data_IF_005115172856
#
_entry.id   IF_005115172856
#
_cell.length_a   1.000
_cell.length_b   1.000
_cell.length_c   1.000
_cell.angle_alpha   90.00
_cell.angle_beta   90.00
_cell.angle_gamma   90.00
#
_symmetry.space_group_name_H-M   'P 1'
#
loop_
_entity.id
_entity.type
_entity.pdbx_description
1 polymer ?
#
# COMPACT_ATOMS: atom_id res chain seq x y z
N UNK A 1 -34.62 -8.53 22.90
CA UNK A 1 -33.52 -8.56 21.84
C UNK A 1 -33.65 -8.33 20.37
N UNK A 2 -34.81 -8.72 20.21
CA UNK A 2 -35.39 -8.24 18.54
C UNK A 2 -35.45 -6.95 17.52
N UNK A 3 -36.05 -5.81 19.03
CA UNK A 3 -36.55 -4.60 18.58
C UNK A 3 -35.15 -3.76 18.90
N UNK A 4 -34.61 -3.41 18.76
CA UNK A 4 -33.05 -3.05 18.50
C UNK A 4 -32.49 -3.11 17.73
N UNK A 5 -32.33 -4.50 17.42
CA UNK A 5 -31.68 -4.75 15.47
C UNK A 5 -32.58 -3.98 14.83
N UNK A 6 -34.07 -3.95 14.68
CA UNK A 6 -34.69 -3.21 13.76
C UNK A 6 -34.70 -2.10 14.03
N UNK A 7 -34.21 -1.10 14.84
CA UNK A 7 -33.84 -0.02 15.04
C UNK A 7 -32.19 0.27 14.10
N UNK A 8 -31.43 -0.70 13.89
CA UNK A 8 -30.21 -0.71 13.18
C UNK A 8 -30.47 -0.85 11.86
N UNK A 9 -31.39 -1.74 11.49
CA UNK A 9 -31.96 -2.06 10.52
C UNK A 9 -32.38 -0.90 9.67
N UNK A 10 -33.62 -0.13 10.21
CA UNK A 10 -33.99 1.02 9.48
C UNK A 10 -32.81 1.66 9.34
N UNK A 11 -32.08 2.28 10.39
CA UNK A 11 -30.99 3.20 10.21
C UNK A 11 -29.64 2.94 10.63
N UNK A 12 -29.08 2.47 9.32
CA UNK A 12 -27.92 1.92 9.84
C UNK A 12 -26.50 2.47 10.45
N UNK A 13 -26.75 3.80 10.29
CA UNK A 13 -25.36 4.76 10.70
C UNK A 13 -25.52 4.95 12.08
N UNK A 14 -26.56 4.63 12.70
CA UNK A 14 -26.63 4.56 14.19
C UNK A 14 -25.74 3.45 14.99
N UNK A 15 -25.12 2.60 13.70
CA UNK A 15 -24.36 1.38 14.32
C UNK A 15 -22.91 2.43 14.02
N UNK A 16 -22.80 2.62 12.91
CA UNK A 16 -21.88 3.46 12.75
C UNK A 16 -20.99 4.32 14.25
N UNK A 17 -21.55 5.28 14.31
CA UNK A 17 -21.43 6.55 15.42
C UNK A 17 -21.56 5.62 16.64
N UNK A 18 -22.14 4.48 17.32
CA UNK A 18 -22.23 3.72 18.14
C UNK A 18 -20.19 2.95 18.27
N UNK A 19 -20.14 2.26 16.99
CA UNK A 19 -18.51 1.76 17.09
C UNK A 19 -18.19 3.12 17.14
N UNK A 20 -17.95 4.21 16.78
CA UNK A 20 -17.09 5.11 16.59
C UNK A 20 -17.22 5.72 18.40
N UNK A 21 -18.09 5.65 18.95
CA UNK A 21 -18.55 6.02 20.69
C UNK A 21 -17.22 5.19 21.54
N UNK A 22 -17.64 3.74 21.01
CA UNK A 22 -16.98 2.92 21.81
C UNK A 22 -15.39 2.88 21.44
N UNK A 23 -14.80 3.32 19.89
CA UNK A 23 -13.57 3.37 19.76
C UNK A 23 -13.19 4.91 20.80
N UNK A 24 -14.00 5.78 20.54
CA UNK A 24 -13.50 6.78 21.40
C UNK A 24 -13.17 6.43 23.09
N UNK A 25 -14.16 6.19 23.17
CA UNK A 25 -14.05 5.84 24.92
C UNK A 25 -12.85 4.63 25.20
N UNK A 26 -12.77 3.89 24.20
CA UNK A 26 -11.32 2.69 24.23
C UNK A 26 -9.89 3.69 24.40
N UNK A 27 -9.44 4.23 23.11
CA UNK A 27 -8.63 5.82 22.37
C UNK A 27 -8.23 6.72 23.84
N UNK A 28 -9.81 7.24 24.70
CA UNK A 28 -9.65 8.16 25.76
C UNK A 28 -8.75 7.46 27.03
N UNK A 29 -7.55 6.84 26.75
CA UNK A 29 -6.71 6.37 27.65
C UNK A 29 -5.67 7.26 27.10
N UNK A 30 -5.47 8.43 28.15
CA UNK A 30 -4.88 9.62 27.42
C UNK A 30 -3.13 9.15 26.65
N UNK A 31 -2.95 9.03 25.68
CA UNK A 31 -1.46 9.23 25.06
C UNK A 31 -1.10 10.34 25.01
N UNK A 32 -0.02 10.11 26.56
CA UNK A 32 0.39 11.44 26.14
C UNK A 32 2.37 10.84 25.84
N UNK A 33 2.71 11.98 24.62
CA UNK A 33 4.23 11.46 24.64
C UNK A 33 5.29 10.66 25.77
N UNK A 34 4.74 10.78 27.02
CA UNK A 34 5.25 10.27 28.21
C UNK A 34 5.25 9.02 28.58
N UNK A 35 4.22 8.18 27.75
CA UNK A 35 4.49 6.46 27.96
C UNK A 35 5.58 6.02 27.22
N UNK A 36 6.15 6.74 26.17
CA UNK A 36 7.93 6.37 25.85
C UNK A 36 8.66 6.23 27.21
N UNK A 37 8.47 7.67 27.55
CA UNK A 37 9.38 7.91 28.65
C UNK A 37 9.57 7.11 29.92
N UNK A 38 8.26 6.79 30.04
CA UNK A 38 7.42 5.74 31.07
C UNK A 38 8.37 4.11 31.24
N UNK A 39 7.52 3.98 29.80
CA UNK A 39 8.60 2.62 29.37
C UNK A 39 10.05 2.92 29.72
N UNK A 40 10.71 3.23 28.78
CA UNK A 40 12.68 3.57 29.39
C UNK A 40 12.57 3.64 30.72
N UNK A 41 12.01 4.66 31.32
CA UNK A 41 12.36 4.59 32.90
C UNK A 41 11.89 2.98 33.65
N UNK A 42 10.64 2.57 33.30
CA UNK A 42 10.67 1.24 33.65
C UNK A 42 12.01 0.36 33.53
N UNK A 43 12.35 0.32 32.45
CA UNK A 43 13.67 0.03 31.75
C UNK A 43 15.17 -0.14 32.81
N UNK A 44 15.08 0.98 32.68
CA UNK A 44 16.01 1.53 33.90
C UNK A 44 15.83 1.10 35.01
N UNK A 45 14.97 1.31 35.31
CA UNK A 45 14.34 0.63 37.13
C UNK A 45 14.91 -0.14 37.29
N UNK A 46 14.02 -1.36 36.35
CA UNK A 46 14.76 -2.65 35.92
C UNK A 46 16.13 -3.28 36.31
N UNK A 47 16.67 -2.42 35.22
CA UNK A 47 18.01 -2.63 35.42
C UNK A 47 18.69 -2.10 36.67
N UNK A 48 18.76 -1.22 37.41
CA UNK A 48 18.70 -0.91 38.96
C UNK A 48 18.64 -2.14 39.80
N UNK A 49 17.71 -2.27 39.62
CA UNK A 49 16.78 -3.46 40.46
C UNK A 49 18.21 -4.26 40.44
N UNK A 50 18.08 -5.36 39.14
CA UNK A 50 19.10 -6.70 39.13
C UNK A 50 20.52 -5.95 38.99
N UNK A 51 21.05 -4.98 38.84
CA UNK A 51 22.18 -4.90 39.59
C UNK A 51 22.59 -4.80 40.95
N UNK A 52 21.40 -3.82 41.64
CA UNK A 52 21.53 -4.06 43.06
C UNK A 52 21.38 -5.75 43.86
N UNK A 53 20.40 -6.11 43.17
CA UNK A 53 20.45 -7.33 43.48
C UNK A 53 21.41 -8.23 43.63
N UNK A 54 22.21 -8.01 41.94
CA UNK A 54 23.65 -8.53 41.94
C UNK A 54 24.76 -8.31 42.67
N UNK A 55 24.64 -7.45 43.40
CA UNK A 55 25.58 -6.75 44.44
C UNK A 55 25.56 -7.04 45.66
N UNK A 56 24.03 -7.42 45.78
CA UNK A 56 23.76 -8.52 47.39
C UNK A 56 23.11 -7.17 48.11
N UNK A 57 22.65 -5.67 47.50
CA UNK A 57 22.21 -5.16 48.24
C UNK A 57 20.48 -5.34 48.77
N UNK A 58 20.19 -5.25 49.15
CA UNK A 58 18.14 -5.24 49.73
C UNK A 58 18.07 -4.46 49.00
N UNK A 59 17.00 -4.09 47.91
CA UNK A 59 16.57 -3.45 47.05
C UNK A 59 15.54 -2.35 47.37
N UNK A 60 15.51 -0.91 47.66
CA UNK A 60 14.85 -0.48 48.54
C UNK A 60 13.13 -0.79 48.34
N UNK A 61 11.88 -0.93 48.99
CA UNK A 61 10.56 -1.03 48.67
C UNK A 61 10.29 0.02 47.99
N UNK A 62 10.61 1.45 48.21
CA UNK A 62 10.09 2.28 47.23
C UNK A 62 10.25 2.10 45.36
N UNK A 63 11.25 1.34 45.52
CA UNK A 63 11.84 1.03 44.04
C UNK A 63 10.95 0.01 43.61
N UNK A 64 10.73 -1.04 44.38
CA UNK A 64 9.78 -2.21 44.01
C UNK A 64 8.10 -1.82 43.94
N UNK A 65 7.89 -0.41 44.84
CA UNK A 65 6.19 0.00 44.59
C UNK A 65 6.20 0.82 43.02
N UNK A 66 7.09 1.14 42.76
CA UNK A 66 7.25 2.02 41.59
C UNK A 66 7.26 1.92 40.08
N UNK A 67 7.96 0.71 40.40
CA UNK A 67 8.18 -0.49 39.17
C UNK A 67 6.86 -1.30 39.27
N UNK A 68 6.56 -1.87 40.61
CA UNK A 68 5.35 -2.32 40.06
C UNK A 68 4.01 -1.43 39.67
N UNK A 69 4.23 -0.11 40.00
CA UNK A 69 3.24 1.17 39.34
C UNK A 69 3.25 1.16 37.96
N UNK A 70 4.23 1.12 37.27
CA UNK A 70 4.36 1.26 35.95
C UNK A 70 4.21 0.35 35.37
N UNK A 71 4.86 -0.82 35.85
CA UNK A 71 4.28 -2.13 34.96
C UNK A 71 2.67 -2.17 35.27
N UNK A 72 1.78 -2.27 35.92
CA UNK A 72 0.30 -1.95 35.89
C UNK A 72 -0.14 -0.81 35.33
N UNK A 73 0.57 0.82 34.76
CA UNK A 73 -0.23 1.63 34.15
C UNK A 73 0.51 0.96 32.45
N UNK A 74 1.51 0.61 32.22
CA UNK A 74 1.52 0.19 30.94
C UNK A 74 1.06 -1.39 30.52
N UNK A 75 0.61 -2.42 31.65
CA UNK A 75 -0.39 -3.16 31.30
C UNK A 75 -1.58 -2.98 30.78
N UNK A 76 -2.23 -1.84 31.42
CA UNK A 76 -3.48 -1.19 31.17
C UNK A 76 -3.81 -0.92 29.85
N UNK A 77 -2.61 0.01 29.39
CA UNK A 77 -2.31 0.35 28.24
C UNK A 77 -2.31 -0.85 27.02
N UNK A 78 -1.29 -2.22 27.35
CA UNK A 78 -1.50 -3.14 26.10
C UNK A 78 -2.64 -3.49 26.19
N UNK A 79 -3.37 -3.70 27.47
CA UNK A 79 -4.90 -4.52 27.23
C UNK A 79 -6.05 -3.32 26.33
N UNK A 80 -5.58 -1.67 26.45
CA UNK A 80 -6.56 -1.55 25.20
C UNK A 80 -6.04 -1.88 23.84
N UNK A 81 -5.23 -1.45 23.75
CA UNK A 81 -4.40 -1.79 22.42
C UNK A 81 -4.90 -3.24 21.95
N UNK A 82 -4.80 -4.34 22.48
CA UNK A 82 -5.24 -5.48 22.25
C UNK A 82 -6.48 -5.25 21.97
N UNK A 83 -7.17 -5.32 23.20
CA UNK A 83 -9.08 -4.91 22.74
C UNK A 83 -9.17 -4.02 21.91
N UNK A 84 -8.62 -2.88 20.85
CA UNK A 84 -8.62 -2.33 19.55
C UNK A 84 -8.27 -3.39 18.47
N UNK A 85 -6.99 -3.55 18.57
CA UNK A 85 -6.94 -4.92 17.53
C UNK A 85 -7.54 -6.10 17.41
N UNK A 86 -8.35 -6.29 18.39
CA UNK A 86 -9.61 -7.44 18.58
C UNK A 86 -10.09 -6.94 17.43
N UNK A 87 -10.86 -6.03 18.25
CA UNK A 87 -11.51 -4.72 17.18
C UNK A 87 -12.15 -4.94 16.03
N UNK A 88 -10.75 -4.56 15.35
CA UNK A 88 -10.30 -4.44 14.24
C UNK A 88 -10.72 -5.52 13.35
N UNK A 89 -9.66 -6.75 13.98
CA UNK A 89 -10.22 -8.01 13.13
C UNK A 89 -11.37 -8.42 13.39
N UNK A 90 -12.29 -8.35 14.24
CA UNK A 90 -13.58 -8.74 14.34
C UNK A 90 -14.19 -8.10 13.21
N UNK A 91 -14.27 -6.27 13.03
CA UNK A 91 -14.95 -5.71 11.63
C UNK A 91 -14.24 -5.80 10.72
N UNK A 92 -12.69 -6.44 10.64
CA UNK A 92 -12.11 -6.89 9.24
C UNK A 92 -13.39 -8.46 8.38
N UNK A 93 -13.64 -9.36 9.27
CA UNK A 93 -14.51 -10.62 9.33
C UNK A 93 -15.85 -10.16 9.11
N UNK A 94 -15.97 -8.83 9.65
CA UNK A 94 -17.22 -8.67 8.88
C UNK A 94 -17.71 -7.80 7.82
N UNK A 95 -16.67 -7.14 7.89
CA UNK A 95 -16.62 -6.41 6.38
C UNK A 95 -16.36 -7.51 5.37
N UNK A 96 -15.96 -8.67 5.61
CA UNK A 96 -15.81 -9.74 4.45
C UNK A 96 -17.26 -10.50 4.60
N UNK A 97 -17.53 -10.88 5.20
CA UNK A 97 -19.14 -11.40 5.38
C UNK A 97 -20.04 -10.46 4.57
N UNK A 98 -19.88 -8.91 4.83
CA UNK A 98 -20.41 -8.72 4.42
C UNK A 98 -20.55 -8.41 2.49
N UNK A 99 -19.26 -8.35 2.41
CA UNK A 99 -19.02 -8.44 1.31
C UNK A 99 -19.08 -10.04 0.12
N UNK A 100 -18.73 -10.69 1.19
CA UNK A 100 -19.60 -11.92 0.53
C UNK A 100 -20.91 -12.29 0.04
N UNK A 101 -22.31 -11.60 1.00
CA UNK A 101 -23.43 -10.99 1.51
C UNK A 101 -23.70 -9.96 0.04
N UNK A 102 -22.91 -9.38 -0.04
CA UNK A 102 -22.99 -8.20 -0.89
C UNK A 102 -22.54 -9.12 -2.79
N UNK A 103 -22.17 -9.71 -2.80
CA UNK A 103 -21.89 -10.43 -4.13
C UNK A 103 -20.08 -9.67 -3.90
N UNK A 104 -19.65 -8.59 -3.18
CA UNK A 104 -18.33 -8.07 -3.41
C UNK A 104 -17.28 -9.10 -3.06
N UNK A 105 -17.20 -10.09 -2.11
CA UNK A 105 -15.97 -10.78 -1.29
C UNK A 105 -17.15 -12.35 -1.88
N UNK A 106 -17.82 -12.45 -2.96
CA UNK A 106 -18.11 -13.71 -2.98
C UNK A 106 -17.01 -13.84 -4.57
N UNK A 107 -15.91 -14.85 -4.74
CA UNK A 107 -15.39 -14.66 -5.57
C UNK A 107 -16.20 -15.30 -6.40
N UNK A 108 -17.45 -14.88 -7.39
CA UNK A 108 -17.46 -14.89 -8.59
C UNK A 108 -16.11 -14.49 -9.46
N UNK A 109 -15.33 -15.00 -9.33
CA UNK A 109 -14.81 -15.30 -11.32
C UNK A 109 -15.49 -14.75 -11.81
N UNK A 110 -15.72 -13.34 -12.19
CA UNK A 110 -16.07 -13.44 -13.49
C UNK A 110 -15.36 -14.28 -14.26
N UNK A 111 -16.77 -15.14 -15.06
CA UNK A 111 -16.25 -16.29 -16.20
C UNK A 111 -15.03 -15.47 -16.84
N UNK A 112 -13.93 -15.27 -16.84
CA UNK A 112 -12.76 -14.29 -17.13
C UNK A 112 -13.34 -14.68 -18.12
N UNK A 113 -14.08 -13.62 -18.75
CA UNK A 113 -14.36 -12.74 -20.08
C UNK A 113 -13.24 -13.75 -21.01
N UNK A 114 -13.40 -14.54 -21.90
CA UNK A 114 -12.48 -15.97 -21.73
C UNK A 114 -11.02 -15.55 -21.57
N UNK A 115 -10.75 -15.38 -20.77
CA UNK A 115 -9.58 -14.19 -20.38
C UNK A 115 -8.85 -13.91 -21.92
N UNK A 116 -9.82 -12.80 -22.41
CA UNK A 116 -9.78 -12.99 -23.73
C UNK A 116 -8.23 -13.52 -24.66
N UNK A 117 -8.10 -14.55 -24.86
CA UNK A 117 -6.89 -15.55 -24.93
C UNK A 117 -6.00 -14.83 -25.15
N UNK A 118 -4.79 -14.30 -24.41
CA UNK A 118 -3.97 -13.20 -25.39
C UNK A 118 -3.24 -13.31 -26.17
N UNK A 119 -4.02 -12.22 -27.17
CA UNK A 119 -3.86 -12.55 -28.60
C UNK A 119 -2.26 -12.94 -29.32
N UNK A 120 -2.90 -14.31 -29.37
CA UNK A 120 -1.66 -15.38 -30.15
C UNK A 120 -0.81 -14.91 -31.29
N UNK A 121 -1.64 -13.65 -32.06
CA UNK A 121 -0.26 -12.51 -33.04
C UNK A 121 0.90 -12.15 -32.31
N UNK A 122 1.74 -12.54 -33.24
CA UNK A 122 3.30 -11.99 -32.93
C UNK A 122 2.78 -10.11 -32.39
N UNK A 123 3.80 -10.01 -31.47
CA UNK A 123 3.59 -8.37 -31.23
C UNK A 123 5.26 -8.13 -30.94
N UNK A 124 5.75 -7.12 -31.52
CA UNK A 124 6.99 -6.37 -31.51
C UNK A 124 7.89 -6.78 -29.92
N UNK A 125 9.16 -7.03 -30.00
CA UNK A 125 9.65 -7.46 -29.23
C UNK A 125 10.00 -6.04 -28.00
N UNK A 126 10.15 -6.84 -26.57
CA UNK A 126 10.50 -5.76 -25.74
C UNK A 126 11.81 -4.85 -26.28
N UNK A 127 12.79 -5.44 -26.13
CA UNK A 127 13.88 -4.77 -26.86
C UNK A 127 14.47 -3.98 -27.90
N UNK A 128 13.45 -4.05 -28.45
CA UNK A 128 13.12 -3.76 -29.72
C UNK A 128 12.11 -2.13 -29.82
N UNK A 129 11.04 -2.41 -28.93
CA UNK A 129 10.42 -1.18 -28.13
C UNK A 129 11.51 -0.20 -27.33
N UNK A 130 12.32 -0.77 -26.72
CA UNK A 130 13.09 -0.44 -25.78
C UNK A 130 14.27 0.68 -26.63
N UNK A 131 14.71 -0.08 -27.66
CA UNK A 131 16.09 0.56 -28.39
C UNK A 131 14.73 1.63 -29.21
N UNK A 132 13.93 1.77 -29.65
CA UNK A 132 12.98 3.07 -30.40
C UNK A 132 12.48 4.15 -29.08
N UNK A 133 12.07 3.81 -27.65
CA UNK A 133 12.52 4.68 -27.15
C UNK A 133 13.35 5.75 -26.91
N UNK A 134 14.49 5.30 -26.81
CA UNK A 134 16.11 5.27 -26.67
C UNK A 134 15.87 6.87 -27.75
N UNK A 135 16.11 6.01 -28.80
CA UNK A 135 15.96 6.53 -30.10
C UNK A 135 15.21 7.86 -30.32
N UNK A 136 13.69 7.55 -29.77
CA UNK A 136 12.68 8.57 -29.98
C UNK A 136 13.31 9.89 -29.12
N UNK A 137 13.86 9.53 -27.80
CA UNK A 137 14.43 10.35 -26.81
C UNK A 137 15.47 11.33 -27.51
N UNK A 138 16.46 10.45 -28.02
CA UNK A 138 17.68 11.10 -28.35
C UNK A 138 17.37 11.96 -29.50
N UNK A 139 16.56 11.79 -30.45
CA UNK A 139 16.25 12.58 -31.58
C UNK A 139 15.19 13.80 -30.79
N UNK A 140 14.22 13.62 -29.83
CA UNK A 140 13.45 14.52 -28.95
C UNK A 140 14.35 15.19 -27.54
N UNK A 141 16.10 15.41 -27.90
CA UNK A 141 16.75 15.95 -27.17
C UNK A 141 17.23 15.54 -25.58
N UNK A 142 16.09 13.87 -25.78
CA UNK A 142 16.99 13.47 -24.19
C UNK A 142 15.72 13.70 -23.56
N UNK A 143 14.97 14.37 -23.29
CA UNK A 143 13.47 14.42 -22.76
C UNK A 143 12.65 15.20 -23.70
N UNK A 144 11.50 14.34 -23.78
CA UNK A 144 10.71 14.98 -24.27
C UNK A 144 8.76 14.34 -23.55
N UNK A 145 7.66 14.93 -23.82
CA UNK A 145 6.50 14.36 -23.66
C UNK A 145 5.92 12.98 -24.04
N UNK A 146 5.15 12.39 -23.52
CA UNK A 146 5.10 11.06 -23.47
C UNK A 146 4.31 10.89 -25.12
N UNK A 147 3.61 12.09 -25.20
CA UNK A 147 2.92 11.99 -26.44
C UNK A 147 3.73 12.04 -27.80
N UNK A 148 4.88 13.03 -27.86
CA UNK A 148 5.69 13.00 -28.68
C UNK A 148 6.91 11.89 -28.73
N UNK A 149 7.07 11.28 -27.96
CA UNK A 149 7.61 10.08 -27.58
C UNK A 149 7.36 8.92 -28.85
N UNK A 150 5.93 8.72 -27.93
CA UNK A 150 5.09 7.70 -29.26
C UNK A 150 4.87 7.77 -30.11
N UNK A 151 4.74 9.23 -30.64
CA UNK A 151 4.36 9.87 -32.24
C UNK A 151 5.79 9.54 -32.92
N UNK A 152 6.95 10.07 -32.47
CA UNK A 152 8.15 9.86 -32.78
C UNK A 152 8.47 7.95 -32.80
N UNK A 153 8.27 7.20 -31.83
CA UNK A 153 8.39 6.04 -32.05
C UNK A 153 7.35 5.59 -33.12
N UNK A 154 6.22 5.91 -33.19
CA UNK A 154 5.66 5.58 -34.39
C UNK A 154 5.80 5.72 -35.91
N UNK A 155 6.35 7.04 -35.77
CA UNK A 155 7.58 7.08 -36.92
C UNK A 155 8.50 6.34 -37.38
N UNK A 156 9.31 5.81 -36.55
CA UNK A 156 10.57 4.81 -36.58
C UNK A 156 9.97 3.33 -36.89
N UNK A 157 8.97 3.17 -36.15
CA UNK A 157 7.93 1.50 -35.90
C UNK A 157 7.51 1.85 -37.34
N UNK A 158 6.78 2.50 -37.91
CA UNK A 158 6.34 2.55 -39.71
C UNK A 158 6.64 1.15 -40.30
N UNK A 159 5.58 0.30 -39.92
CA UNK A 159 6.21 -0.80 -41.32
C UNK A 159 6.85 -2.04 -40.84
N UNK A 160 7.56 -2.20 -39.35
CA UNK A 160 7.85 -2.59 -38.48
C UNK A 160 6.79 -3.13 -37.33
N UNK A 161 5.54 -2.87 -37.34
CA UNK A 161 5.07 -3.17 -35.94
C UNK A 161 4.63 -4.99 -36.91
N UNK A 162 4.19 -5.69 -35.62
CA UNK A 162 3.93 -7.04 -36.24
C UNK A 162 2.12 -6.78 -36.23
N UNK A 163 1.17 -7.89 -36.45
CA UNK A 163 -0.03 -7.41 -36.52
C UNK A 163 -0.66 -7.38 -34.89
N UNK A 164 -0.32 -7.85 -34.40
CA UNK A 164 -0.60 -7.89 -32.40
C UNK A 164 -0.63 -6.27 -31.72
N UNK A 165 0.83 -5.91 -32.75
CA UNK A 165 0.67 -4.11 -32.42
C UNK A 165 -0.67 -3.38 -32.45
N UNK A 166 -0.76 -3.77 -33.46
CA UNK A 166 -2.04 -2.83 -34.02
C UNK A 166 -3.43 -2.87 -33.63
N UNK A 167 -3.50 -4.25 -32.78
CA UNK A 167 -4.58 -4.13 -32.19
C UNK A 167 -4.68 -3.22 -31.16
N UNK A 168 -6.39 -2.76 -31.34
CA UNK A 168 -6.77 -1.62 -30.34
C UNK A 168 -7.17 -2.40 -28.90
N UNK A 169 -6.95 -1.44 -28.09
CA UNK A 169 -7.28 -1.73 -26.70
C UNK A 169 -8.34 -1.29 -26.01
N UNK A 170 -9.20 -1.38 -25.94
CA UNK A 170 -10.96 -0.44 -25.24
C UNK A 170 -10.28 0.18 -24.04
N UNK A 171 -10.08 -0.85 -23.17
CA UNK A 171 -9.39 -0.82 -21.65
C UNK A 171 -8.35 0.47 -21.60
N UNK A 172 -7.60 1.16 -22.41
CA UNK A 172 -6.40 1.75 -22.23
C UNK A 172 -6.57 2.71 -23.46
N UNK A 173 -7.85 2.68 -24.31
CA UNK A 173 -8.11 3.66 -25.54
C UNK A 173 -6.36 3.77 -26.51
N UNK A 174 -5.82 3.15 -26.71
CA UNK A 174 -4.63 3.05 -27.35
C UNK A 174 -4.68 1.69 -28.15
N UNK A 175 -3.63 1.90 -29.08
CA UNK A 175 -2.78 0.65 -29.93
C UNK A 175 -1.68 -1.03 -28.69
N UNK A 176 -2.28 -1.44 -28.78
CA UNK A 176 -1.02 -2.37 -28.40
C UNK A 176 0.32 -2.34 -27.79
N UNK A 177 0.87 -1.63 -28.89
CA UNK A 177 2.30 -1.68 -28.90
C UNK A 177 2.85 0.04 -28.27
N UNK A 178 1.74 0.94 -28.19
CA UNK A 178 1.58 1.85 -27.41
C UNK A 178 1.44 1.77 -26.05
N UNK A 179 0.70 0.75 -25.47
CA UNK A 179 0.81 0.50 -24.12
C UNK A 179 1.94 -0.49 -24.02
N UNK A 180 2.52 -1.32 -24.44
CA UNK A 180 3.59 -1.85 -23.91
C UNK A 180 5.14 -1.48 -24.45
N UNK A 181 4.98 -0.41 -24.95
CA UNK A 181 6.22 1.12 -24.38
C UNK A 181 5.93 1.65 -23.95
N UNK A 182 5.22 1.88 -23.38
CA UNK A 182 4.87 2.23 -21.58
C UNK A 182 5.11 1.70 -20.70
N UNK A 183 4.59 0.20 -20.91
CA UNK A 183 5.30 -0.87 -19.87
C UNK A 183 6.66 -0.90 -20.04
N UNK A 184 7.37 -0.97 -21.17
CA UNK A 184 8.59 -1.13 -21.15
C UNK A 184 9.32 -0.10 -20.62
N UNK A 185 8.78 1.30 -20.78
CA UNK A 185 9.13 2.48 -20.15
C UNK A 185 9.37 2.55 -18.80
N UNK A 186 8.52 1.69 -18.10
CA UNK A 186 8.55 1.29 -16.53
C UNK A 186 9.42 0.75 -16.47
N UNK A 187 9.70 -0.47 -17.20
CA UNK A 187 11.20 -1.23 -16.54
C UNK A 187 12.19 -0.82 -17.42
N UNK A 188 12.90 0.46 -17.55
CA UNK A 188 14.12 1.28 -17.91
C UNK A 188 13.97 2.03 -17.16
N UNK A 189 12.90 2.47 -16.45
CA UNK A 189 12.91 3.43 -14.96
C UNK A 189 13.60 2.36 -13.58
N UNK A 190 13.10 1.40 -13.66
CA UNK A 190 13.45 0.62 -12.73
C UNK A 190 15.34 0.26 -12.59
N UNK A 191 15.58 -0.48 -14.26
CA UNK A 191 16.93 -0.40 -14.34
C UNK A 191 17.88 1.04 -14.91
N UNK A 192 17.34 1.92 -14.53
CA UNK A 192 17.79 2.81 -14.51
C UNK A 192 18.91 3.62 -15.63
N UNK A 193 17.76 3.04 -17.05
CA UNK A 193 17.92 3.85 -18.41
C UNK A 193 16.97 4.86 -18.48
N UNK A 194 16.37 5.24 -17.88
CA UNK A 194 15.25 6.35 -17.87
C UNK A 194 15.35 6.77 -16.28
N UNK A 195 15.07 8.52 -16.39
CA UNK A 195 14.79 8.88 -15.12
C UNK A 195 13.80 8.47 -14.35
N UNK A 196 13.73 8.30 -12.94
CA UNK A 196 12.85 7.87 -12.37
C UNK A 196 11.73 8.96 -11.40
N UNK A 197 12.95 10.35 -11.90
CA UNK A 197 12.14 11.69 -11.13
C UNK A 197 11.83 12.36 -12.45
N UNK A 198 11.49 12.17 -13.35
CA UNK A 198 10.81 12.56 -14.90
C UNK A 198 9.72 13.07 -14.32
N UNK A 199 9.13 14.39 -14.44
CA UNK A 199 7.88 15.24 -14.31
C UNK A 199 6.79 14.26 -14.59
N UNK A 200 6.13 14.15 -14.44
CA UNK A 200 4.61 13.35 -14.88
C UNK A 200 3.94 14.13 -16.47
N UNK A 201 3.82 13.02 -16.97
CA UNK A 201 4.19 13.16 -18.50
C UNK A 201 5.37 13.39 -19.30
N UNK A 202 6.57 13.67 -18.90
CA UNK A 202 7.63 13.63 -19.72
C UNK A 202 8.82 12.12 -19.26
N UNK A 203 9.23 11.36 -19.99
CA UNK A 203 10.04 10.92 -20.04
C UNK A 203 11.56 11.23 -20.47
N UNK A 204 12.66 11.26 -19.84
CA UNK A 204 14.32 11.62 -19.89
C UNK A 204 14.90 10.17 -19.64
N UNK A 205 16.25 10.28 -20.64
CA UNK A 205 17.14 9.78 -20.58
C UNK A 205 18.05 9.48 -19.56
N UNK A 206 18.11 8.30 -18.91
CA UNK A 206 19.37 8.54 -17.33
C UNK A 206 20.82 9.17 -17.91
N UNK A 207 21.65 9.41 -17.09
CA UNK A 207 23.38 10.16 -17.50
C UNK A 207 23.79 9.59 -18.34
N UNK A 208 23.90 7.92 -18.25
CA UNK A 208 24.25 7.52 -19.47
C UNK A 208 24.09 7.18 -20.82
N UNK A 209 23.09 7.54 -20.95
CA UNK A 209 21.99 7.33 -22.33
C UNK A 209 21.60 8.56 -23.17
N UNK A 210 22.29 10.17 -22.49
CA UNK A 210 22.32 11.35 -23.18
C UNK A 210 23.68 11.12 -24.39
#
# INVERSE_FOLDING_TARGET
MSQDIDRFVKNPNLLIDLVRDVIDRIDCAPENAATGEKEAQLREIAKVVEKLEKMGVAVPDALRAEKTRLAAELGAKSQSEQTLRHLADEFTQIVKDLNVRLNLGGGVTKPKKPATKRSRTPKTDKSVLRKHIIMALRTLGGRARVADVIKEMGRQLKGKLLPGDLEWRESTNEYAWQNNAKWERYRMTQDGTLRSDSPRGYWELGEGQK
#
